data_IF_085705274310
#
_entry.id   IF_085705274310
#
_cell.length_a   1.000
_cell.length_b   1.000
_cell.length_c   1.000
_cell.angle_alpha   90.00
_cell.angle_beta   90.00
_cell.angle_gamma   90.00
#
_symmetry.space_group_name_H-M   'P 1'
#
loop_
_entity.id
_entity.type
_entity.pdbx_description
1 polymer ?
#
# COMPACT_ATOMS: atom_id res chain seq x y z
N UNK A 1 9.16 -17.86 8.94
CA UNK A 1 7.51 -18.64 8.33
C UNK A 1 6.84 -17.56 7.93
N UNK A 2 6.15 -17.82 6.56
CA UNK A 2 6.06 -17.00 5.96
C UNK A 2 4.44 -16.85 6.05
N UNK A 3 3.90 -15.52 6.44
CA UNK A 3 2.18 -15.60 6.71
C UNK A 3 1.29 -16.57 5.21
N UNK A 4 0.32 -16.81 5.95
CA UNK A 4 -0.11 -17.15 4.76
C UNK A 4 -1.00 -16.20 3.76
N UNK A 5 -1.72 -16.03 2.47
CA UNK A 5 -1.94 -15.07 1.90
C UNK A 5 -3.43 -15.63 2.40
N UNK A 6 -4.65 -13.93 2.83
CA UNK A 6 -6.15 -14.62 2.50
C UNK A 6 -6.62 -13.41 1.24
N UNK A 7 -7.39 -14.40 0.86
CA UNK A 7 -8.05 -13.66 -0.10
C UNK A 7 -9.09 -12.37 0.52
N UNK A 8 -8.72 -11.12 -0.12
CA UNK A 8 -8.28 -11.10 -1.18
C UNK A 8 -6.56 -10.67 -2.00
N UNK A 9 -6.20 -10.77 -1.10
CA UNK A 9 -5.00 -10.60 -0.74
C UNK A 9 -3.97 -11.90 -1.72
N UNK A 10 -3.15 -11.53 -2.44
CA UNK A 10 -2.62 -12.48 -3.60
C UNK A 10 -1.32 -12.22 -3.68
N UNK A 11 -0.67 -11.66 -3.20
CA UNK A 11 0.74 -11.55 -3.15
C UNK A 11 1.45 -10.58 -2.43
N UNK A 12 2.49 -10.65 -2.31
CA UNK A 12 3.55 -9.86 -0.97
C UNK A 12 4.28 -8.44 -1.99
N UNK A 13 4.09 -7.36 -1.47
CA UNK A 13 4.90 -6.25 -1.81
C UNK A 13 5.95 -5.94 -0.70
N UNK A 14 6.79 -4.90 -1.37
CA UNK A 14 7.79 -4.17 -0.43
C UNK A 14 7.15 -2.51 -0.75
N UNK A 15 6.89 -2.16 0.56
CA UNK A 15 6.18 -0.49 0.75
C UNK A 15 7.62 0.55 1.06
N UNK A 16 7.64 1.21 0.35
CA UNK A 16 8.22 2.33 0.72
C UNK A 16 7.77 3.90 0.96
N UNK A 17 7.85 4.35 2.05
CA UNK A 17 6.88 5.64 2.20
C UNK A 17 7.97 6.47 3.00
N UNK A 18 7.68 8.14 2.42
CA UNK A 18 7.92 9.00 3.37
C UNK A 18 7.20 10.14 3.85
N UNK A 19 7.31 9.90 5.11
CA UNK A 19 6.22 11.06 5.67
C UNK A 19 6.39 12.32 5.82
N UNK A 20 5.40 13.31 6.21
CA UNK A 20 5.40 14.66 5.81
C UNK A 20 6.21 15.08 6.43
N UNK A 21 6.74 14.63 7.71
CA UNK A 21 8.34 15.01 8.02
C UNK A 21 9.28 14.78 7.60
N UNK A 22 9.06 13.83 6.54
CA UNK A 22 10.38 13.38 5.60
C UNK A 22 11.09 12.14 6.34
N UNK A 23 10.23 11.94 7.52
CA UNK A 23 11.25 10.25 7.50
C UNK A 23 10.69 9.08 6.50
N UNK A 24 11.71 8.54 6.65
CA UNK A 24 11.20 7.28 5.36
C UNK A 24 11.28 5.91 6.20
N UNK A 25 10.46 4.74 5.64
CA UNK A 25 10.60 3.80 6.10
C UNK A 25 10.18 2.88 5.07
N UNK A 26 10.49 1.63 5.50
CA UNK A 26 10.01 0.18 3.87
C UNK A 26 10.02 -0.76 5.13
N UNK A 27 8.90 -1.48 4.30
CA UNK A 27 8.13 -2.70 4.64
C UNK A 27 7.99 -3.73 4.07
N UNK A 28 8.26 -4.79 3.48
CA UNK A 28 8.78 -6.14 2.93
C UNK A 28 7.86 -6.86 3.37
N UNK A 29 7.50 -8.11 2.50
CA UNK A 29 6.66 -8.96 2.65
C UNK A 29 4.91 -8.65 3.45
N UNK A 30 4.31 -7.37 2.89
CA UNK A 30 3.57 -7.24 3.10
C UNK A 30 2.37 -7.73 2.14
N UNK A 31 1.33 -8.09 2.69
CA UNK A 31 -0.05 -8.90 1.71
C UNK A 31 -0.63 -7.84 1.31
N UNK A 32 -0.61 -7.83 -0.04
CA UNK A 32 -1.19 -6.94 -1.17
C UNK A 32 -2.08 -7.42 -2.55
N UNK A 33 -3.15 -6.52 -2.73
CA UNK A 33 -3.57 -6.57 -3.71
C UNK A 33 -4.00 -5.45 -4.86
N UNK A 34 -4.25 -5.95 -5.72
CA UNK A 34 -4.98 -4.47 -6.46
C UNK A 34 -6.17 -4.67 -7.07
N UNK A 35 -7.13 -3.22 -6.95
CA UNK A 35 -8.06 -3.30 -7.80
C UNK A 35 -8.32 -2.07 -8.22
N UNK A 36 -9.35 -2.10 -8.73
CA UNK A 36 -9.09 -0.87 -9.99
C UNK A 36 -11.07 -0.77 -10.08
N UNK A 37 -11.42 0.81 -9.21
CA UNK A 37 -12.58 0.99 -9.29
C UNK A 37 -13.09 1.90 -10.82
N UNK A 38 -14.54 2.17 -10.47
CA UNK A 38 -15.36 2.36 -12.32
C UNK A 38 -14.75 3.68 -12.89
N UNK A 39 -13.85 4.46 -12.09
CA UNK A 39 -13.23 5.24 -13.07
C UNK A 39 -12.04 4.73 -13.72
N UNK A 40 -11.91 3.97 -13.43
CA UNK A 40 -10.17 2.84 -14.09
C UNK A 40 -8.96 3.51 -13.31
N UNK A 41 -9.40 3.62 -11.40
CA UNK A 41 -8.37 4.71 -10.81
C UNK A 41 -8.00 3.05 -10.60
N UNK A 42 -6.04 2.67 -10.58
CA UNK A 42 -6.05 1.87 -9.97
C UNK A 42 -5.60 1.67 -8.07
N UNK A 43 -5.09 0.81 -7.00
CA UNK A 43 -5.14 1.21 -5.92
C UNK A 43 -4.18 -0.32 -5.28
N UNK A 44 -3.13 -0.07 -4.95
CA UNK A 44 -2.82 -1.49 -4.09
C UNK A 44 -3.54 -0.87 -2.24
N UNK A 45 -3.97 -1.66 -2.35
CA UNK A 45 -4.76 -2.65 -0.88
C UNK A 45 -3.80 -3.20 0.25
N UNK A 46 -3.40 -3.07 1.21
CA UNK A 46 -2.95 -3.43 1.80
C UNK A 46 -3.52 -3.65 3.42
N UNK A 47 -3.08 -4.61 4.61
CA UNK A 47 -3.52 -4.61 5.76
C UNK A 47 -3.35 -3.80 6.52
N UNK A 48 -3.81 -2.75 7.29
CA UNK A 48 -3.34 -1.93 8.12
C UNK A 48 -2.43 -1.98 8.77
N UNK A 49 -2.79 -3.50 9.82
CA UNK A 49 -1.41 -4.08 10.45
C UNK A 49 -0.53 -4.14 9.95
N UNK A 50 -0.55 -4.38 8.77
CA UNK A 50 0.96 -5.38 8.31
C UNK A 50 1.77 -3.56 8.25
N UNK A 51 1.48 -2.71 8.26
CA UNK A 51 2.18 -1.82 8.34
C UNK A 51 3.06 -1.24 9.33
N UNK A 52 2.24 -1.51 10.28
CA UNK A 52 2.64 -1.29 11.53
C UNK A 52 1.93 -0.31 12.16
N UNK A 53 1.79 -0.44 13.94
CA UNK A 53 0.99 0.30 14.53
C UNK A 53 1.73 2.40 15.03
N UNK A 54 0.68 2.89 14.85
CA UNK A 54 0.95 4.58 15.18
C UNK A 54 1.61 5.32 13.73
N UNK A 55 1.81 4.53 12.55
CA UNK A 55 1.92 4.98 11.47
C UNK A 55 1.00 6.12 11.37
N UNK A 56 0.81 7.25 10.90
CA UNK A 56 -0.04 8.36 10.30
C UNK A 56 0.01 8.30 8.82
N UNK A 57 -0.97 7.17 8.34
CA UNK A 57 -0.80 7.40 7.04
C UNK A 57 -1.27 8.56 6.23
N UNK A 58 -2.36 9.48 6.70
CA UNK A 58 -2.90 10.72 6.10
C UNK A 58 -1.85 11.34 5.26
N UNK A 59 -0.81 11.10 6.40
CA UNK A 59 0.51 12.67 6.50
C UNK A 59 1.75 12.07 5.67
N UNK A 60 1.72 10.55 5.10
CA UNK A 60 2.38 10.11 3.70
C UNK A 60 2.74 10.97 2.52
N UNK A 61 4.00 11.41 2.26
CA UNK A 61 4.23 12.49 1.53
C UNK A 61 4.46 11.90 -0.07
N UNK A 62 5.02 10.70 -0.23
CA UNK A 62 5.31 9.82 -1.14
C UNK A 62 5.04 8.12 -0.77
N UNK A 63 5.00 7.55 -1.88
CA UNK A 63 4.69 5.65 -1.51
C UNK A 63 5.04 4.88 -2.64
N UNK A 64 6.22 4.47 -2.57
CA UNK A 64 6.31 3.39 -3.88
C UNK A 64 5.94 2.02 -3.14
N UNK A 65 5.39 0.99 -4.15
CA UNK A 65 4.62 -0.35 -3.90
C UNK A 65 5.97 -1.44 -4.80
N UNK A 66 6.58 -2.26 -4.51
CA UNK A 66 7.37 -2.34 -5.30
C UNK A 66 7.09 -4.55 -5.62
N UNK A 67 6.04 -4.48 -6.64
CA UNK A 67 5.23 -5.34 -6.43
C UNK A 67 5.92 -7.26 -6.71
N UNK A 68 5.48 -8.36 -7.02
CA UNK A 68 5.92 -9.41 -6.51
C UNK A 68 7.24 -10.18 -7.66
N UNK A 69 6.82 -9.34 -9.05
CA UNK A 69 8.09 -9.45 -9.87
C UNK A 69 9.06 -8.11 -9.86
N UNK A 70 9.45 -7.28 -8.85
CA UNK A 70 10.29 -6.37 -8.81
C UNK A 70 9.65 -5.13 -9.84
N UNK A 71 8.74 -5.12 -9.65
CA UNK A 71 8.56 -3.51 -10.61
C UNK A 71 7.63 -2.83 -9.27
N UNK A 72 8.36 -1.26 -10.02
CA UNK A 72 7.99 -0.13 -8.39
C UNK A 72 6.59 0.43 -8.96
N UNK A 73 5.68 0.87 -8.51
CA UNK A 73 4.64 1.60 -8.62
C UNK A 73 4.52 2.81 -7.45
N UNK A 74 4.77 4.14 -8.09
CA UNK A 74 4.61 4.71 -7.19
C UNK A 74 3.06 5.17 -7.20
N UNK A 75 2.92 5.51 -5.73
CA UNK A 75 1.32 5.80 -5.50
C UNK A 75 1.15 7.46 -4.56
N UNK A 76 0.19 8.10 -4.94
CA UNK A 76 0.38 9.66 -4.41
C UNK A 76 -0.74 9.21 -3.60
N UNK A 77 -1.90 9.06 -2.99
CA UNK A 77 -3.25 9.05 -2.74
C UNK A 77 -3.16 8.06 -1.24
N UNK A 78 -3.52 8.25 -0.11
CA UNK A 78 -3.21 7.37 0.94
C UNK A 78 -4.59 7.42 1.35
N UNK A 79 -5.45 6.63 1.71
CA UNK A 79 -6.69 6.40 2.43
C UNK A 79 -6.69 5.39 3.24
N UNK A 80 -7.99 5.05 4.28
CA UNK A 80 -7.94 3.87 5.28
C UNK A 80 -9.54 3.20 4.31
N UNK A 81 -9.65 2.59 4.27
CA UNK A 81 -10.78 1.40 4.02
C UNK A 81 -11.31 0.85 5.43
N UNK A 82 -12.18 0.77 6.12
CA UNK A 82 -12.58 0.06 7.43
C UNK A 82 -12.18 0.60 8.54
N UNK A 83 -12.10 0.34 9.22
CA UNK A 83 -11.62 1.10 10.88
C UNK A 83 -11.41 -0.03 11.49
N UNK A 84 -10.38 0.61 12.59
CA UNK A 84 -10.10 -0.26 13.83
C UNK A 84 -8.51 -1.32 12.74
N UNK A 85 -7.94 -2.42 13.77
CA UNK A 85 -7.61 -3.28 13.47
C UNK A 85 -7.24 -4.12 11.82
N UNK A 86 -8.85 -4.41 11.77
CA UNK A 86 -8.96 -5.18 10.51
C UNK A 86 -9.23 -4.13 8.97
N UNK A 87 -8.97 -2.89 8.91
CA UNK A 87 -9.02 -2.05 8.17
C UNK A 87 -8.02 -2.17 7.29
N UNK A 88 -7.97 -1.73 5.74
CA UNK A 88 -7.43 -1.75 5.07
C UNK A 88 -6.42 -0.38 4.58
N UNK A 89 -5.08 -0.09 3.97
CA UNK A 89 -4.72 1.48 3.28
C UNK A 89 -4.57 1.20 2.26
N UNK A 90 -5.48 2.14 1.33
CA UNK A 90 -4.95 2.29 0.09
C UNK A 90 -4.39 3.34 -0.60
N UNK A 91 -2.94 2.53 -1.35
CA UNK A 91 -2.56 3.40 -2.05
C UNK A 91 -2.87 3.60 -3.79
N UNK A 92 -3.08 4.91 -3.97
CA UNK A 92 -3.78 5.17 -5.25
C UNK A 92 -1.96 5.51 -6.88
N UNK A 93 -2.24 4.00 -7.40
CA UNK A 93 -1.26 3.98 -8.05
C UNK A 93 -1.35 5.33 -9.13
N UNK A 94 0.07 5.82 -9.28
CA UNK A 94 0.07 7.55 -10.51
C UNK A 94 0.57 6.09 -12.03
N UNK A 95 -0.24 6.81 -12.61
CA UNK A 95 -0.49 6.33 -14.27
C UNK A 95 0.43 7.47 -14.59
N UNK A 96 1.65 7.40 -15.48
CA UNK A 96 1.99 8.33 -15.96
C UNK A 96 1.35 8.63 -17.19
N UNK A 97 0.90 9.63 -17.98
CA UNK A 97 0.09 10.20 -19.20
C UNK A 97 1.38 9.34 -20.69
N UNK A 98 0.43 8.83 -21.52
CA UNK A 98 1.53 8.41 -22.32
C UNK A 98 2.23 10.26 -23.53
#
# INVERSE_FOLDING_TARGET
KDPALKAPFDQFVKVEAVTAKGDAFVKEGVPAYRTTSKLDITFWRVPKRALGVGTNFAGLKSVVVTDKDGKKHTCDKVGEVGGGTNGEISFRIVTPKP
#
